data_IF_196124756961
#
_entry.id   IF_196124756961
#
_cell.length_a   1.000
_cell.length_b   1.000
_cell.length_c   1.000
_cell.angle_alpha   90.00
_cell.angle_beta   90.00
_cell.angle_gamma   90.00
#
_symmetry.space_group_name_H-M   'P 1'
#
loop_
_entity.id
_entity.type
_entity.pdbx_description
1 polymer ?
#
# COMPACT_ATOMS: atom_id res chain seq x y z
N UNK A 1 -13.97 24.99 5.98
CA UNK A 1 -13.30 26.09 4.78
C UNK A 1 -14.70 27.19 5.36
N UNK A 2 -14.36 28.35 4.84
CA UNK A 2 -15.05 29.40 4.48
C UNK A 2 -16.72 29.00 4.13
N UNK A 3 -17.82 29.62 3.80
CA UNK A 3 -18.71 28.93 2.66
C UNK A 3 -18.46 29.78 1.52
N UNK A 4 -17.16 30.75 0.93
CA UNK A 4 -17.07 32.01 0.04
C UNK A 4 -15.90 31.41 -0.58
N UNK A 5 -14.87 30.64 -0.36
CA UNK A 5 -13.70 29.94 -1.11
C UNK A 5 -14.31 28.66 -2.07
N UNK A 6 -13.56 29.15 -2.94
CA UNK A 6 -13.90 28.06 -4.08
C UNK A 6 -12.99 27.13 -3.94
N UNK A 7 -13.37 25.57 -4.33
CA UNK A 7 -12.65 24.08 -4.05
C UNK A 7 -11.10 24.96 -5.12
N UNK A 8 -9.80 24.08 -4.10
CA UNK A 8 -9.15 23.95 -4.65
C UNK A 8 -8.52 22.99 -6.00
N UNK A 9 -8.15 24.28 -6.98
CA UNK A 9 -8.20 23.02 -8.44
C UNK A 9 -7.38 22.03 -8.11
N UNK A 10 -7.31 20.74 -8.98
CA UNK A 10 -6.78 20.03 -9.27
C UNK A 10 -5.04 20.17 -9.10
N UNK A 11 -4.80 20.69 -9.71
CA UNK A 11 -3.49 21.27 -10.28
C UNK A 11 -2.67 21.95 -9.00
N UNK A 12 -3.63 22.80 -7.86
CA UNK A 12 -3.25 23.33 -6.56
C UNK A 12 -2.72 22.07 -5.84
N UNK A 13 -3.67 21.40 -5.61
CA UNK A 13 -3.61 19.76 -4.73
C UNK A 13 -2.37 19.06 -5.41
N UNK A 14 -2.12 18.98 -6.68
CA UNK A 14 -0.83 18.24 -7.33
C UNK A 14 0.42 19.41 -6.77
N UNK A 15 0.47 20.41 -7.17
CA UNK A 15 1.46 21.11 -5.79
C UNK A 15 1.52 21.25 -5.03
N UNK A 16 0.95 21.02 -3.77
CA UNK A 16 1.16 20.72 -2.71
C UNK A 16 1.24 19.37 -2.43
N UNK A 17 1.18 18.73 -3.52
CA UNK A 17 1.89 17.19 -3.34
C UNK A 17 3.09 17.11 -3.21
N UNK A 18 3.06 17.82 -4.58
CA UNK A 18 4.65 17.53 -5.11
C UNK A 18 6.02 18.38 -4.61
N UNK A 19 5.53 19.88 -4.72
CA UNK A 19 6.11 21.09 -4.11
C UNK A 19 7.09 20.65 -2.64
N UNK A 20 4.79 20.85 -1.78
CA UNK A 20 4.90 21.12 -0.53
C UNK A 20 5.16 19.56 0.05
N UNK A 21 5.37 18.46 -0.41
CA UNK A 21 5.65 17.27 0.13
C UNK A 21 4.13 16.71 1.43
N UNK A 22 2.93 17.30 1.04
CA UNK A 22 1.99 17.19 1.49
C UNK A 22 0.99 15.88 1.16
N UNK A 23 0.77 15.30 2.08
CA UNK A 23 -0.37 13.93 1.82
C UNK A 23 -1.73 14.22 1.93
N UNK A 24 -2.78 14.08 1.09
CA UNK A 24 -3.88 14.78 1.19
C UNK A 24 -4.76 13.29 0.92
N UNK A 25 -5.73 14.03 1.23
CA UNK A 25 -6.84 12.76 0.46
C UNK A 25 -8.48 13.41 0.26
N UNK A 26 -8.88 13.46 -0.79
CA UNK A 26 -9.81 13.89 -1.84
C UNK A 26 -11.24 12.60 -1.56
N UNK A 27 -12.30 12.88 -0.78
CA UNK A 27 -13.66 12.51 -0.50
C UNK A 27 -14.39 12.86 -1.32
N UNK A 28 -15.20 11.96 -1.99
CA UNK A 28 -16.28 11.51 -2.89
C UNK A 28 -17.33 10.84 -2.22
N UNK A 29 -18.74 11.53 -2.33
CA UNK A 29 -19.68 10.90 -1.70
C UNK A 29 -19.67 9.90 -0.53
N UNK A 30 -18.85 11.02 0.71
CA UNK A 30 -18.25 10.46 1.96
C UNK A 30 -17.56 9.29 1.74
N UNK A 31 -16.61 8.64 0.56
CA UNK A 31 -15.77 7.94 0.50
C UNK A 31 -14.20 8.80 0.18
N UNK A 32 -13.09 7.69 0.36
CA UNK A 32 -12.10 7.97 0.44
C UNK A 32 -12.05 7.58 -1.11
N UNK A 33 -11.99 8.58 -2.42
CA UNK A 33 -11.69 8.20 -3.81
C UNK A 33 -10.16 8.84 -4.44
N UNK A 34 -9.67 9.36 -3.89
CA UNK A 34 -8.34 9.48 -4.08
C UNK A 34 -7.23 10.20 -3.12
N UNK A 35 -5.85 9.46 -3.12
CA UNK A 35 -5.32 10.01 -2.39
C UNK A 35 -3.90 10.62 -2.93
N UNK A 36 -3.56 11.93 -2.86
CA UNK A 36 -2.22 12.26 -3.43
C UNK A 36 -1.15 12.64 -2.31
N UNK A 37 -0.05 11.75 -2.62
CA UNK A 37 1.23 11.45 -1.91
C UNK A 37 2.38 11.96 -2.60
N UNK A 38 3.70 12.70 -1.77
CA UNK A 38 4.96 12.63 -3.14
C UNK A 38 5.61 11.29 -3.24
N UNK A 39 6.38 11.14 -4.87
CA UNK A 39 6.67 9.79 -5.22
C UNK A 39 7.69 9.32 -4.20
N UNK A 40 8.66 9.84 -3.56
CA UNK A 40 9.59 9.66 -2.30
C UNK A 40 8.70 9.00 -1.32
N UNK A 41 7.94 9.51 -1.10
CA UNK A 41 7.08 8.69 0.34
C UNK A 41 6.39 7.13 -0.37
N UNK A 42 5.84 6.88 -1.78
CA UNK A 42 5.37 5.87 -2.55
C UNK A 42 6.51 4.78 -2.76
N UNK A 43 7.33 5.73 -3.26
CA UNK A 43 9.00 4.66 -3.23
C UNK A 43 9.29 4.20 -2.09
N UNK A 44 9.83 4.74 -0.77
CA UNK A 44 10.03 4.44 0.39
C UNK A 44 9.13 3.08 0.99
N UNK A 45 7.98 3.05 1.21
CA UNK A 45 6.87 2.23 0.85
C UNK A 45 6.91 1.32 0.23
N UNK A 46 7.20 1.17 -0.93
CA UNK A 46 7.59 -0.03 -1.71
C UNK A 46 9.06 -0.83 -1.30
N UNK A 47 10.11 0.04 -1.28
CA UNK A 47 11.05 -0.67 -0.43
C UNK A 47 11.22 -1.50 0.74
N UNK A 48 10.12 -0.47 1.79
CA UNK A 48 9.73 -1.36 2.95
C UNK A 48 8.85 -2.49 2.58
N UNK A 49 7.75 -2.58 1.62
CA UNK A 49 7.16 -4.08 1.43
C UNK A 49 8.06 -5.38 0.89
N UNK A 50 8.50 -4.65 -0.27
CA UNK A 50 9.60 -5.23 -0.70
C UNK A 50 10.98 -6.22 0.19
N UNK A 51 11.51 -5.18 1.66
CA UNK A 51 12.28 -5.92 2.09
C UNK A 51 11.48 -7.04 3.28
N UNK A 52 9.86 -6.98 3.41
CA UNK A 52 9.06 -7.62 4.60
C UNK A 52 8.99 -8.98 3.31
N UNK A 53 8.43 -8.71 2.08
CA UNK A 53 8.10 -10.10 1.72
C UNK A 53 9.39 -10.47 1.42
N UNK A 54 10.65 -9.89 1.08
CA UNK A 54 11.86 -10.79 0.91
C UNK A 54 12.33 -11.49 2.77
N UNK A 55 11.76 -11.02 3.50
CA UNK A 55 12.31 -11.26 4.70
C UNK A 55 11.25 -12.56 4.72
N UNK A 56 10.02 -12.52 4.69
CA UNK A 56 8.78 -13.84 4.44
C UNK A 56 9.29 -14.43 3.83
N UNK A 57 9.76 -14.66 2.55
CA UNK A 57 10.23 -15.51 1.80
C UNK A 57 11.49 -16.49 2.12
N UNK A 58 12.33 -15.92 2.40
CA UNK A 58 13.81 -16.69 3.74
C UNK A 58 13.25 -17.14 4.61
N UNK A 59 12.71 -16.84 5.41
CA UNK A 59 11.73 -17.82 6.70
C UNK A 59 10.91 -18.76 5.71
N UNK A 60 10.20 -18.77 4.81
CA UNK A 60 9.12 -19.82 4.41
C UNK A 60 10.52 -20.53 3.87
N UNK A 61 10.91 -20.51 2.84
CA UNK A 61 12.58 -21.27 2.72
C UNK A 61 12.94 -22.37 3.68
N UNK A 62 13.49 -21.26 5.08
CA UNK A 62 14.30 -22.40 5.69
C UNK A 62 13.27 -22.65 6.75
N UNK A 63 11.80 -22.51 6.60
CA UNK A 63 10.50 -23.74 6.99
C UNK A 63 10.68 -24.96 6.51
N UNK A 64 10.47 -24.62 5.16
CA UNK A 64 10.64 -25.64 3.98
C UNK A 64 11.98 -26.19 4.07
N UNK A 65 12.79 -26.17 4.40
CA UNK A 65 14.11 -27.20 3.97
C UNK A 65 14.14 -27.56 6.04
N UNK A 66 13.49 -26.95 6.67
CA UNK A 66 13.64 -27.63 8.20
C UNK A 66 12.58 -28.84 8.43
N UNK A 67 11.05 -28.54 8.04
CA UNK A 67 10.14 -29.13 8.47
C UNK A 67 9.68 -30.18 7.45
N UNK A 68 10.46 -29.14 5.77
CA UNK A 68 9.34 -30.24 4.70
C UNK A 68 8.45 -29.28 4.15
N UNK A 69 7.78 -29.76 2.88
CA UNK A 69 6.33 -29.38 2.27
C UNK A 69 5.11 -30.44 2.33
N UNK A 70 3.77 -29.41 2.43
CA UNK A 70 2.64 -30.17 2.05
C UNK A 70 2.74 -30.53 0.51
N UNK A 71 1.69 -30.91 -0.20
CA UNK A 71 1.66 -31.21 -1.51
C UNK A 71 0.04 -29.91 -1.52
N UNK A 72 -0.28 -30.17 -2.67
CA UNK A 72 -1.31 -29.55 -2.92
C UNK A 72 -3.10 -29.93 -2.07
N UNK A 73 -2.67 -31.43 -2.38
CA UNK A 73 -3.42 -32.08 -2.41
C UNK A 73 -3.93 -32.27 -0.43
N UNK A 74 -3.21 -32.28 0.31
CA UNK A 74 -2.88 -32.12 1.12
C UNK A 74 -3.66 -30.56 1.80
N UNK A 75 -2.94 -29.71 1.42
CA UNK A 75 -3.01 -28.07 1.91
C UNK A 75 -4.75 -27.80 1.30
N UNK A 76 -5.24 -28.28 0.37
CA UNK A 76 -6.79 -28.30 0.10
C UNK A 76 -7.59 -29.42 1.43
N UNK A 77 -6.96 -30.70 2.03
CA UNK A 77 -7.45 -31.14 2.84
C UNK A 77 -7.47 -30.60 4.29
N UNK A 78 -6.71 -29.74 4.16
CA UNK A 78 -6.51 -28.73 5.43
C UNK A 78 -7.16 -27.99 5.41
N UNK A 79 -7.55 -27.29 4.61
CA UNK A 79 -8.28 -25.94 4.53
C UNK A 79 -10.15 -26.17 3.98
N UNK A 80 -10.17 -27.25 3.95
CA UNK A 80 -11.82 -27.92 3.28
C UNK A 80 -12.12 -27.01 2.01
N UNK A 81 -11.06 -27.24 1.22
CA UNK A 81 -11.68 -26.59 -0.23
C UNK A 81 -12.02 -27.82 -0.80
#
# INVERSE_FOLDING_TARGET
>A
MPKDEAPPTLTELLDRAAAGKERLTLTYQNQMFLAAVPMDDFDLIEEFETSIDKKSVREALKEAEEKGTISSEQLDKELGW
#
